data_IF_621284546945
#
_entry.id   IF_621284546945
#
_cell.length_a   1.000
_cell.length_b   1.000
_cell.length_c   1.000
_cell.angle_alpha   90.00
_cell.angle_beta   90.00
_cell.angle_gamma   90.00
#
_symmetry.space_group_name_H-M   'P 1'
#
loop_
_entity.id
_entity.type
_entity.pdbx_description
1 polymer ?
#
# COMPACT_ATOMS: atom_id res chain seq x y z
N UNK A 1 -21.83 -2.88 4.86
CA UNK A 1 -22.39 -2.50 5.92
C UNK A 1 -23.26 -1.44 5.86
N UNK A 2 -24.35 -2.09 5.62
CA UNK A 2 -25.85 -1.21 5.62
C UNK A 2 -25.66 -0.35 6.80
N UNK A 3 -26.10 1.00 7.22
CA UNK A 3 -26.61 1.45 8.38
C UNK A 3 -28.22 1.08 8.92
N UNK A 4 -28.86 0.52 8.60
CA UNK A 4 -30.05 0.08 8.89
C UNK A 4 -30.01 -1.62 9.33
N UNK A 5 -28.67 -2.34 8.91
CA UNK A 5 -28.34 -3.49 9.94
C UNK A 5 -28.15 -3.04 11.16
N UNK A 6 -27.11 -2.25 11.99
CA UNK A 6 -26.57 -1.55 12.72
C UNK A 6 -28.14 -1.35 13.63
N UNK A 7 -29.00 -0.37 12.92
CA UNK A 7 -29.98 0.55 13.43
C UNK A 7 -31.15 -0.62 14.11
N UNK A 8 -31.79 -1.35 13.29
CA UNK A 8 -32.74 -2.36 13.38
C UNK A 8 -32.35 -3.82 14.77
N UNK A 9 -30.91 -3.83 15.19
CA UNK A 9 -30.18 -4.70 15.56
C UNK A 9 -30.42 -3.85 16.88
N UNK A 10 -30.56 -2.88 17.34
CA UNK A 10 -29.97 -2.01 19.11
C UNK A 10 -28.81 -2.59 19.13
N UNK A 11 -27.32 -2.49 18.64
CA UNK A 11 -26.40 -2.67 18.44
C UNK A 11 -25.58 -1.49 19.23
N UNK A 12 -25.60 -0.71 18.52
CA UNK A 12 -25.13 0.79 18.51
C UNK A 12 -26.22 2.18 18.38
N UNK A 13 -26.24 2.87 19.40
CA UNK A 13 -26.71 4.27 19.25
C UNK A 13 -25.94 5.27 19.30
N UNK A 14 -24.60 5.57 18.52
CA UNK A 14 -23.34 6.12 17.83
C UNK A 14 -24.08 6.89 16.51
N UNK A 15 -23.49 7.48 16.12
CA UNK A 15 -23.10 7.97 14.79
C UNK A 15 -22.04 7.00 14.16
N UNK A 16 -22.40 6.27 12.58
CA UNK A 16 -21.45 5.58 11.88
C UNK A 16 -21.24 6.39 10.81
N UNK A 17 -19.87 7.16 11.19
CA UNK A 17 -18.48 7.61 10.08
C UNK A 17 -18.27 7.04 9.21
N UNK A 18 -18.14 7.00 7.65
CA UNK A 18 -18.15 6.27 6.79
C UNK A 18 -16.96 6.35 6.65
N UNK A 19 -15.58 5.91 6.08
CA UNK A 19 -14.00 6.02 5.74
C UNK A 19 -13.66 5.25 4.96
N UNK A 20 -12.56 5.60 4.46
CA UNK A 20 -11.35 4.67 3.82
C UNK A 20 -9.80 4.94 3.84
N UNK A 21 -9.07 4.68 3.78
CA UNK A 21 -7.60 4.78 3.52
C UNK A 21 -7.53 4.61 2.11
N UNK A 22 -6.99 5.51 1.35
CA UNK A 22 -6.32 5.43 -0.24
C UNK A 22 -4.80 5.79 -0.14
N UNK A 23 -4.36 5.02 -0.55
CA UNK A 23 -3.05 4.94 -0.99
C UNK A 23 -2.99 6.47 -2.63
N UNK A 24 -1.73 7.22 -2.17
CA UNK A 24 -1.42 8.15 -3.14
C UNK A 24 0.25 8.54 -3.10
N UNK A 25 0.16 9.34 -4.37
CA UNK A 25 2.16 9.31 -4.54
C UNK A 25 1.77 11.10 -4.25
N UNK A 26 2.96 11.51 -3.19
CA UNK A 26 3.34 12.85 -3.17
C UNK A 26 4.88 12.88 -3.59
N UNK A 27 5.76 13.80 -4.39
CA UNK A 27 6.83 13.82 -4.14
C UNK A 27 7.86 12.47 -4.63
N UNK A 28 7.31 11.66 -5.17
CA UNK A 28 7.58 10.24 -5.52
C UNK A 28 7.73 9.17 -4.81
N UNK A 29 6.84 9.61 -3.19
CA UNK A 29 6.55 8.80 -2.21
C UNK A 29 5.23 8.46 -2.41
N UNK A 30 5.10 7.29 -1.71
CA UNK A 30 4.27 6.59 -1.26
C UNK A 30 3.60 7.01 -0.05
N UNK A 31 2.43 7.54 0.06
CA UNK A 31 1.46 8.29 0.96
C UNK A 31 -0.03 7.68 1.62
N UNK A 32 -0.56 7.58 2.63
CA UNK A 32 -1.88 6.95 2.77
C UNK A 32 -2.42 8.34 2.93
N UNK A 33 -3.76 8.09 2.41
CA UNK A 33 -5.03 9.46 2.87
C UNK A 33 -5.88 8.56 3.52
N UNK A 34 -6.32 9.32 4.91
CA UNK A 34 -7.41 8.97 5.78
C UNK A 34 -8.81 10.04 5.31
N UNK A 35 -9.73 9.08 4.36
CA UNK A 35 -10.75 9.70 4.17
C UNK A 35 -12.04 9.64 4.88
N UNK A 36 -12.55 10.59 5.59
CA UNK A 36 -13.88 10.27 6.70
C UNK A 36 -14.92 11.03 6.03
N UNK A 37 -15.85 10.84 6.17
CA UNK A 37 -17.29 10.98 6.00
C UNK A 37 -17.71 11.28 4.47
N UNK A 38 -16.93 10.08 3.68
CA UNK A 38 -17.49 10.14 2.35
C UNK A 38 -18.52 9.42 2.03
N UNK A 39 -19.17 9.95 0.95
CA UNK A 39 -20.31 8.61 0.09
C UNK A 39 -19.18 7.56 -0.63
N UNK A 40 -19.37 6.44 -0.07
CA UNK A 40 -18.91 5.00 -0.79
C UNK A 40 -19.03 5.03 -2.11
N UNK A 41 -20.47 5.45 -2.76
CA UNK A 41 -20.42 5.06 -4.08
C UNK A 41 -19.64 5.88 -4.85
N UNK A 42 -19.40 7.05 -4.73
CA UNK A 42 -18.33 7.94 -5.40
C UNK A 42 -16.72 7.54 -5.22
N UNK A 43 -16.16 6.78 -4.02
CA UNK A 43 -15.40 6.55 -3.85
C UNK A 43 -14.99 5.39 -4.36
N UNK A 44 -15.94 4.42 -4.72
CA UNK A 44 -15.73 2.92 -5.81
C UNK A 44 -15.81 3.08 -6.84
N UNK A 45 -17.04 4.25 -7.25
CA UNK A 45 -16.68 4.24 -8.91
C UNK A 45 -15.38 4.88 -9.43
N UNK A 46 -14.78 5.94 -8.28
CA UNK A 46 -13.29 6.37 -8.80
C UNK A 46 -12.26 5.15 -8.86
N UNK A 47 -12.23 4.35 -8.34
CA UNK A 47 -11.84 3.43 -7.67
C UNK A 47 -11.79 2.30 -8.55
N UNK A 48 -12.81 2.36 -9.51
CA UNK A 48 -12.29 1.18 -10.49
C UNK A 48 -11.85 1.47 -11.82
N UNK A 49 -10.97 2.86 -11.63
CA UNK A 49 -10.05 3.18 -13.01
C UNK A 49 -8.07 2.95 -12.17
N UNK A 50 -8.18 2.70 -11.06
CA UNK A 50 -6.91 1.99 -10.56
C UNK A 50 -7.25 1.15 -10.21
N UNK A 51 -8.42 0.40 -9.43
CA UNK A 51 -7.85 -1.35 -8.72
C UNK A 51 -9.27 -2.03 -9.82
N UNK A 52 -9.78 -1.92 -10.90
CA UNK A 52 -10.21 -3.12 -11.85
C UNK A 52 -9.34 -4.44 -11.57
N UNK A 53 -9.92 -5.77 -11.20
CA UNK A 53 -9.46 -6.71 -11.57
C UNK A 53 -8.41 -6.88 -12.00
N UNK A 54 -8.35 -7.32 -13.77
CA UNK A 54 -7.73 -7.06 -15.05
C UNK A 54 -6.23 -6.02 -14.44
N UNK A 55 -6.35 -4.86 -14.26
CA UNK A 55 -5.01 -4.03 -13.84
C UNK A 55 -4.28 -4.09 -12.40
N UNK A 56 -4.84 -4.79 -11.55
CA UNK A 56 -3.99 -5.59 -10.37
C UNK A 56 -3.63 -6.69 -10.84
N UNK A 57 -4.05 -7.32 -11.83
CA UNK A 57 -3.97 -8.54 -12.09
C UNK A 57 -2.13 -8.50 -13.23
N UNK A 58 -2.30 -7.33 -14.03
CA UNK A 58 -1.30 -7.08 -14.62
C UNK A 58 -0.04 -5.96 -13.30
N UNK A 59 -0.51 -5.29 -12.43
CA UNK A 59 0.29 -4.92 -11.58
C UNK A 59 0.83 -6.41 -10.86
N UNK A 60 0.51 -7.08 -10.77
CA UNK A 60 0.66 -8.75 -10.28
C UNK A 60 1.90 -9.32 -11.08
N UNK A 61 1.97 -8.81 -11.96
CA UNK A 61 2.60 -9.92 -13.44
C UNK A 61 4.06 -8.46 -12.98
N UNK A 62 3.87 -7.32 -13.11
CA UNK A 62 4.94 -6.58 -13.10
C UNK A 62 5.62 -6.87 -11.96
N UNK A 63 4.86 -6.68 -10.44
CA UNK A 63 5.60 -6.76 -9.39
C UNK A 63 5.96 -8.41 -9.26
N UNK A 64 5.85 -8.93 -9.55
CA UNK A 64 6.32 -10.99 -9.93
C UNK A 64 7.74 -10.82 -10.48
N UNK A 65 7.92 -10.27 -12.09
CA UNK A 65 9.19 -9.80 -12.84
C UNK A 65 10.26 -8.90 -11.92
N UNK A 66 9.97 -7.94 -10.92
CA UNK A 66 10.51 -7.28 -10.58
C UNK A 66 11.81 -7.60 -9.32
N UNK A 67 10.84 -8.58 -9.03
CA UNK A 67 10.92 -9.69 -7.49
C UNK A 67 12.14 -10.22 -8.33
N UNK A 68 11.98 -11.46 -9.32
CA UNK A 68 12.63 -11.94 -10.20
C UNK A 68 13.97 -11.41 -10.60
N UNK A 69 13.88 -10.03 -11.01
CA UNK A 69 14.78 -9.00 -11.59
C UNK A 69 16.05 -8.99 -10.26
N UNK A 70 15.32 -8.56 -9.29
CA UNK A 70 16.19 -8.62 -8.16
C UNK A 70 16.66 -9.65 -7.21
N UNK A 71 16.16 -11.08 -7.37
CA UNK A 71 16.28 -11.93 -7.04
C UNK A 71 17.69 -12.53 -7.81
N UNK A 72 18.13 -12.05 -9.05
CA UNK A 72 18.74 -12.67 -9.97
C UNK A 72 20.24 -11.30 -9.62
N UNK A 73 19.72 -10.14 -9.31
CA UNK A 73 20.66 -9.14 -8.82
C UNK A 73 21.47 -9.65 -8.27
N UNK A 74 20.91 -10.26 -6.67
CA UNK A 74 21.38 -10.34 -5.47
C UNK A 74 22.12 -12.02 -5.74
N UNK A 75 22.03 -12.53 -7.02
CA UNK A 75 22.24 -14.45 -6.59
C UNK A 75 21.24 -15.60 -5.84
N UNK A 76 20.27 -14.77 -5.82
CA UNK A 76 19.33 -16.03 -5.11
C UNK A 76 18.88 -16.71 -5.88
N UNK A 77 18.88 -18.34 -5.41
CA UNK A 77 18.54 -19.63 -6.21
C UNK A 77 17.31 -19.96 -5.73
N UNK A 78 16.84 -19.81 -7.24
CA UNK A 78 14.92 -20.51 -6.89
C UNK A 78 14.79 -21.15 -8.22
N UNK A 79 13.68 -21.99 -7.96
CA UNK A 79 13.15 -22.99 -9.22
C UNK A 79 11.78 -21.59 -9.25
N UNK A 80 11.30 -21.45 -10.49
CA UNK A 80 10.34 -20.12 -10.85
C UNK A 80 9.35 -21.44 -11.33
N UNK A 81 9.40 -22.80 -11.43
CA UNK A 81 8.45 -23.74 -11.77
C UNK A 81 7.78 -23.75 -10.84
N UNK A 82 7.99 -24.19 -9.86
CA UNK A 82 7.38 -24.22 -8.08
C UNK A 82 6.75 -23.59 -7.57
N UNK A 83 7.14 -22.03 -7.85
CA UNK A 83 6.24 -20.70 -7.46
C UNK A 83 4.91 -20.80 -8.30
N UNK A 84 4.05 -20.89 -7.06
CA UNK A 84 2.49 -20.32 -7.64
C UNK A 84 2.05 -18.80 -7.86
N UNK A 85 1.17 -19.20 -8.85
CA UNK A 85 0.82 -18.01 -9.20
C UNK A 85 -0.52 -17.34 -8.07
N UNK A 86 -0.58 -16.06 -7.75
CA UNK A 86 -1.69 -15.31 -6.71
C UNK A 86 -3.34 -16.46 -7.41
N UNK A 87 -4.20 -16.54 -6.48
CA UNK A 87 -5.35 -17.03 -6.87
C UNK A 87 -6.01 -15.47 -6.89
N UNK A 88 -5.83 -14.43 -6.08
CA UNK A 88 -6.79 -13.65 -5.73
C UNK A 88 -5.87 -12.15 -5.78
N UNK A 89 -6.21 -11.25 -6.83
CA UNK A 89 -5.54 -9.64 -6.36
C UNK A 89 -5.02 -8.99 -5.65
N UNK A 90 -5.91 -9.52 -4.27
CA UNK A 90 -5.52 -9.31 -2.72
C UNK A 90 -4.30 -10.01 -1.98
N UNK A 91 -3.84 -11.35 -2.83
CA UNK A 91 -2.81 -11.74 -2.36
C UNK A 91 -1.30 -11.60 -3.15
N UNK A 92 -0.86 -11.24 -2.14
CA UNK A 92 1.10 -11.14 -1.99
C UNK A 92 1.58 -11.62 -3.59
N UNK A 93 2.32 -11.37 -4.13
CA UNK A 93 2.92 -12.09 -5.51
C UNK A 93 4.28 -12.49 -4.46
N UNK A 94 4.64 -11.73 -3.83
CA UNK A 94 6.07 -11.70 -3.22
C UNK A 94 6.39 -12.60 -2.56
N UNK A 95 5.13 -13.12 -1.28
CA UNK A 95 4.94 -14.47 -0.45
C UNK A 95 5.57 -15.39 -1.22
N UNK A 96 4.98 -15.82 -2.55
CA UNK A 96 5.15 -17.64 -3.00
C UNK A 96 6.61 -16.80 -3.57
N UNK A 97 7.50 -16.30 -4.17
CA UNK A 97 8.65 -16.31 -4.72
C UNK A 97 9.47 -16.10 -3.03
N UNK A 98 9.20 -15.65 -1.89
CA UNK A 98 9.90 -15.32 -0.68
C UNK A 98 10.13 -16.92 -0.16
N UNK A 99 9.09 -17.64 0.01
CA UNK A 99 8.66 -19.16 -0.14
C UNK A 99 9.60 -20.18 -0.13
N UNK A 100 9.34 -19.76 -2.07
CA UNK A 100 10.59 -20.54 -2.53
C UNK A 100 12.12 -20.57 -2.40
N UNK A 101 12.58 -19.16 -2.61
CA UNK A 101 14.05 -18.26 -2.50
C UNK A 101 13.98 -19.60 -1.08
N UNK A 102 13.42 -18.94 0.40
CA UNK A 102 13.63 -19.77 1.33
C UNK A 102 14.30 -21.00 1.49
N UNK A 103 13.91 -22.06 0.38
CA UNK A 103 14.24 -23.33 0.74
C UNK A 103 15.61 -23.72 0.39
N UNK A 104 16.34 -22.41 -0.41
CA UNK A 104 17.24 -22.86 -0.74
C UNK A 104 18.47 -22.01 0.65
N UNK A 105 19.17 -23.48 1.28
CA UNK A 105 19.86 -23.49 2.44
C UNK A 105 21.30 -21.81 2.26
N UNK A 106 21.81 -21.77 0.95
CA UNK A 106 22.46 -20.79 -0.05
C UNK A 106 22.75 -19.19 -0.01
N UNK A 107 20.89 -19.81 -0.02
CA UNK A 107 20.16 -17.66 -0.02
C UNK A 107 20.18 -17.28 1.24
N UNK A 108 20.45 -18.09 2.64
CA UNK A 108 20.09 -17.47 4.02
C UNK A 108 21.43 -16.72 3.99
N UNK A 109 22.89 -16.81 3.47
CA UNK A 109 23.52 -15.82 3.71
C UNK A 109 23.73 -15.10 2.94
N UNK A 110 22.44 -14.93 2.10
CA UNK A 110 23.14 -14.12 1.03
C UNK A 110 21.83 -12.38 1.64
N UNK A 111 20.46 -13.41 2.33
CA UNK A 111 19.41 -12.37 2.80
C UNK A 111 19.72 -12.03 4.42
N UNK A 112 20.53 -12.86 5.15
CA UNK A 112 20.78 -12.27 6.43
C UNK A 112 19.74 -12.10 7.36
N UNK A 113 19.05 -11.09 7.71
CA UNK A 113 17.84 -10.70 8.80
C UNK A 113 16.85 -11.54 7.87
N UNK A 114 17.02 -11.43 6.65
CA UNK A 114 15.69 -11.42 5.90
C UNK A 114 14.85 -12.85 5.96
N UNK A 115 15.88 -13.67 6.29
CA UNK A 115 15.16 -15.01 6.53
C UNK A 115 14.57 -15.29 8.05
N UNK A 116 14.49 -14.34 8.69
CA UNK A 116 13.39 -14.47 9.84
C UNK A 116 12.04 -14.48 9.75
N UNK A 117 11.51 -13.69 8.78
CA UNK A 117 9.97 -13.76 8.29
C UNK A 117 9.59 -13.48 6.94
N UNK A 118 8.69 -13.21 6.27
CA UNK A 118 8.45 -12.95 4.90
C UNK A 118 7.83 -11.25 5.09
N UNK A 119 7.83 -10.71 6.44
CA UNK A 119 6.77 -9.60 7.06
C UNK A 119 8.22 -8.46 7.07
N UNK A 120 9.35 -9.36 7.60
CA UNK A 120 10.88 -8.84 7.92
C UNK A 120 11.60 -7.90 6.54
N UNK A 121 11.63 -9.20 5.48
CA UNK A 121 11.50 -9.13 4.50
C UNK A 121 10.88 -8.05 3.44
N UNK A 122 9.85 -7.92 3.71
CA UNK A 122 8.70 -7.05 2.98
C UNK A 122 8.95 -5.64 3.33
N UNK A 123 8.77 -5.63 5.00
CA UNK A 123 8.63 -4.33 5.46
C UNK A 123 10.38 -3.96 5.01
N UNK A 124 11.88 -4.47 5.79
CA UNK A 124 12.64 -3.62 5.67
C UNK A 124 13.28 -3.86 4.10
N UNK A 125 12.67 -4.94 3.44
CA UNK A 125 13.59 -5.39 2.26
C UNK A 125 12.97 -4.40 1.21
N UNK A 126 11.94 -5.04 0.56
CA UNK A 126 10.71 -4.35 -0.43
C UNK A 126 10.21 -3.19 -0.50
N UNK A 127 9.56 -3.01 0.87
CA UNK A 127 9.14 -1.63 1.10
C UNK A 127 10.01 -0.42 1.28
N UNK A 128 11.34 -0.76 2.05
CA UNK A 128 12.38 0.16 2.16
C UNK A 128 12.95 0.81 1.03
N UNK A 129 13.48 2.30 0.79
CA UNK A 129 13.91 2.43 -0.57
C UNK A 129 15.40 3.09 -0.32
N UNK A 130 16.19 2.64 1.06
CA UNK A 130 17.07 2.10 1.32
C UNK A 130 17.66 0.88 1.51
N UNK A 131 16.86 -0.13 0.73
CA UNK A 131 17.20 -1.04 1.02
C UNK A 131 17.88 -1.53 -0.77
N UNK A 132 18.74 -2.52 -1.00
CA UNK A 132 19.19 -2.80 -1.97
C UNK A 132 18.13 -3.88 -2.60
N UNK A 133 17.32 -4.18 -1.73
CA UNK A 133 15.57 -4.87 -2.60
C UNK A 133 14.86 -4.34 -2.77
N UNK A 134 14.75 -3.20 -2.57
CA UNK A 134 13.75 -1.83 -2.60
C UNK A 134 12.77 -2.51 -4.21
N UNK A 135 11.62 -2.36 -4.06
CA UNK A 135 10.19 -2.38 -4.81
C UNK A 135 9.80 -1.52 -4.82
N UNK A 136 9.82 -0.63 -6.25
CA UNK A 136 8.88 1.01 -6.29
C UNK A 136 7.69 0.18 -6.81
N UNK A 137 6.32 1.16 -6.17
CA UNK A 137 4.98 0.83 -6.79
C UNK A 137 4.67 1.79 -6.90
N UNK A 138 5.37 2.95 -6.61
CA UNK A 138 4.18 4.48 -6.93
C UNK A 138 3.98 4.55 -8.34
N UNK A 139 4.18 3.84 -9.54
CA UNK A 139 3.52 3.70 -10.81
C UNK A 139 2.19 3.49 -10.91
N UNK A 140 1.89 2.33 -9.58
CA UNK A 140 0.56 2.18 -9.74
C UNK A 140 -0.54 3.20 -8.90
N UNK A 141 -0.20 3.86 -8.07
CA UNK A 141 -0.60 4.77 -7.12
C UNK A 141 -1.38 5.98 -8.11
N UNK A 142 -2.52 6.57 -7.64
CA UNK A 142 -3.25 7.77 -7.99
C UNK A 142 -2.09 8.91 -7.83
N UNK A 143 -1.79 10.06 -8.02
CA UNK A 143 -1.66 11.22 -7.52
C UNK A 143 -2.29 11.69 -6.18
N UNK A 144 -1.57 12.17 -5.40
CA UNK A 144 -2.18 12.86 -4.44
C UNK A 144 -3.24 14.14 -4.11
N UNK A 145 -2.95 14.68 -5.23
CA UNK A 145 -4.13 15.82 -5.76
C UNK A 145 -5.61 14.86 -6.17
N UNK A 146 -5.30 14.27 -7.06
CA UNK A 146 -6.55 13.43 -7.08
C UNK A 146 -7.01 12.55 -6.04
N UNK A 147 -6.52 11.95 -5.31
CA UNK A 147 -7.00 11.53 -4.14
C UNK A 147 -7.87 12.49 -3.53
N UNK A 148 -7.17 13.63 -3.15
CA UNK A 148 -8.03 14.75 -2.33
C UNK A 148 -9.44 15.53 -2.65
N UNK A 149 -9.29 15.49 -3.95
CA UNK A 149 -9.87 15.79 -5.31
C UNK A 149 -11.25 14.78 -4.83
N UNK A 150 -11.09 13.36 -5.27
CA UNK A 150 -12.28 12.78 -4.86
C UNK A 150 -12.82 12.48 -3.86
N UNK A 151 -12.12 12.83 -2.46
CA UNK A 151 -12.43 12.47 -1.00
C UNK A 151 -13.20 13.84 -1.03
N UNK A 152 -13.00 15.27 -1.26
CA UNK A 152 -13.43 15.98 -1.47
C UNK A 152 -15.37 16.45 -1.89
N UNK A 153 -14.83 15.97 -3.07
CA UNK A 153 -15.91 15.49 -4.34
C UNK A 153 -17.38 14.52 -3.43
N UNK A 154 -16.62 13.68 -2.58
CA UNK A 154 -17.89 12.58 -2.15
C UNK A 154 -18.31 13.06 -0.65
N UNK A 155 -18.00 14.64 -0.62
CA UNK A 155 -18.25 15.25 0.64
C UNK A 155 -17.40 14.73 2.53
N UNK A 156 -16.33 14.10 1.65
CA UNK A 156 -15.69 14.21 3.08
C UNK A 156 -14.21 14.61 3.18
N UNK A 157 -13.48 14.28 4.27
CA UNK A 157 -12.34 15.12 4.68
C UNK A 157 -11.36 14.22 5.17
N UNK A 158 -9.85 14.74 4.44
CA UNK A 158 -9.12 13.83 3.82
C UNK A 158 -7.90 14.41 5.00
N UNK A 159 -6.93 13.08 5.70
CA UNK A 159 -5.98 13.42 6.33
C UNK A 159 -4.66 12.75 6.16
N UNK A 160 -3.74 13.37 6.60
CA UNK A 160 -2.35 12.37 6.10
C UNK A 160 -2.04 11.35 7.10
N UNK A 161 -2.33 9.99 6.82
CA UNK A 161 -2.33 8.80 7.58
C UNK A 161 -0.76 8.89 8.61
N UNK A 162 -0.55 8.64 9.72
CA UNK A 162 0.47 7.91 9.97
C UNK A 162 1.76 8.80 9.33
N UNK A 163 2.15 10.23 9.54
CA UNK A 163 3.28 10.43 8.86
C UNK A 163 4.50 9.71 9.30
N UNK A 164 5.09 9.59 10.77
CA UNK A 164 5.98 9.43 11.01
C UNK A 164 6.67 7.84 11.05
N UNK A 165 5.03 7.13 9.90
CA UNK A 165 5.95 5.61 9.95
C UNK A 165 6.08 5.81 8.75
N UNK A 166 6.35 6.46 7.76
CA UNK A 166 7.18 6.33 6.68
C UNK A 166 8.63 6.38 6.57
N UNK A 167 8.99 7.36 8.38
CA UNK A 167 10.53 7.05 8.13
C UNK A 167 11.53 8.24 7.08
N UNK A 168 10.82 9.21 6.53
CA UNK A 168 11.57 9.98 5.81
C UNK A 168 12.16 11.13 6.30
N UNK A 169 13.52 11.23 6.06
CA UNK A 169 14.85 11.52 6.50
C UNK A 169 14.15 13.39 7.02
N UNK A 170 13.01 13.57 6.10
CA UNK A 170 12.68 15.32 6.88
C UNK A 170 11.10 15.36 6.15
N UNK A 171 10.52 14.16 7.32
CA UNK A 171 8.84 14.02 7.71
C UNK A 171 8.58 15.24 7.83
N UNK A 172 9.14 16.15 8.70
CA UNK A 172 8.25 17.63 9.29
C UNK A 172 8.43 18.64 7.88
N UNK A 173 9.47 18.41 7.34
CA UNK A 173 9.94 19.12 5.58
C UNK A 173 8.89 18.89 4.98
N UNK A 174 8.55 17.58 4.91
CA UNK A 174 7.65 16.95 3.90
C UNK A 174 6.13 17.44 4.27
N UNK A 175 5.88 17.22 5.54
CA UNK A 175 4.10 17.97 5.95
C UNK A 175 4.40 19.43 5.76
N UNK A 176 5.00 19.80 5.97
CA UNK A 176 5.08 21.37 5.51
C UNK A 176 4.91 21.69 3.77
N UNK A 177 5.59 20.57 3.18
CA UNK A 177 5.09 20.77 1.62
C UNK A 177 3.77 20.24 1.34
N UNK A 178 3.30 19.34 1.81
CA UNK A 178 2.19 18.95 1.83
C UNK A 178 1.26 20.03 1.73
N UNK A 179 0.97 20.39 3.29
CA UNK A 179 0.53 22.05 3.88
C UNK A 179 0.31 22.95 2.97
N UNK A 180 1.39 23.54 2.16
CA UNK A 180 1.74 24.57 0.90
C UNK A 180 0.68 24.42 0.09
N UNK A 181 0.19 22.85 -0.42
CA UNK A 181 -0.77 22.45 -0.96
C UNK A 181 -2.50 22.69 -0.76
N UNK A 182 -2.93 22.68 0.25
CA UNK A 182 -3.72 23.28 0.69
C UNK A 182 -4.97 22.93 0.94
N UNK A 183 -4.85 21.19 0.54
CA UNK A 183 -5.63 20.65 0.14
C UNK A 183 -6.35 19.55 1.44
N UNK A 184 -5.03 19.23 1.97
CA UNK A 184 -5.20 18.32 3.18
C UNK A 184 -6.06 19.23 4.68
N UNK A 185 -7.17 18.83 5.64
CA UNK A 185 -8.10 18.75 6.31
C UNK A 185 -7.40 18.75 7.57
N UNK A 186 -6.33 17.84 7.53
CA UNK A 186 -5.52 17.62 8.71
C UNK A 186 -4.79 16.61 8.78
N UNK A 187 -4.10 15.88 9.70
CA UNK A 187 -2.74 15.21 9.82
C UNK A 187 -3.29 13.89 10.83
N UNK A 188 -3.26 13.15 11.05
CA UNK A 188 -3.06 11.54 11.70
C UNK A 188 -2.02 12.14 12.77
N UNK A 189 -2.32 12.03 14.40
CA UNK A 189 -1.28 12.28 15.50
C UNK A 189 -0.59 11.22 16.10
N UNK A 190 -1.39 10.35 16.33
CA UNK A 190 -1.60 9.05 17.02
C UNK A 190 -2.04 8.07 16.13
N UNK A 191 -1.28 7.34 16.11
CA UNK A 191 -1.49 5.78 15.73
C UNK A 191 -1.01 4.48 16.32
#
# INVERSE_FOLDING_TARGET
YDDETFKNNNIFNGKIIIGSELHAVFQKKNIEILAYNINPNIINEWCEKYYLEEKLRQQQDICRQRLFDICNKHGLVYDESKIRKPKKVSEYVERPIYEEVMKHKENHKILGEFTESFGIFFRKGLANPESSYFMNHIEFRPPYKEVIDIIHKAGGKAFLAHPFEYKFKDTIEFINDLRKEKELDGIECFH
#
